data_IF_689566127844
#
_entry.id   IF_689566127844
#
_cell.length_a   1.000
_cell.length_b   1.000
_cell.length_c   1.000
_cell.angle_alpha   90.00
_cell.angle_beta   90.00
_cell.angle_gamma   90.00
#
_symmetry.space_group_name_H-M   'P 1'
#
loop_
_entity.id
_entity.type
_entity.pdbx_description
1 polymer ?
#
# COMPACT_ATOMS: atom_id res chain seq x y z
N UNK A 1 -0.83 -21.02 -3.39
CA UNK A 1 -1.45 -19.59 -2.71
C UNK A 1 -0.93 -18.72 -2.82
N UNK A 2 -1.59 -17.48 -3.23
CA UNK A 2 -1.07 -16.01 -3.32
C UNK A 2 -1.35 -15.37 -2.28
N UNK A 3 -1.25 -14.22 -2.24
CA UNK A 3 -1.17 -12.80 -0.82
C UNK A 3 -2.41 -12.99 -0.66
N UNK A 4 -3.69 -12.67 -1.82
CA UNK A 4 -4.74 -12.21 -1.34
C UNK A 4 -5.42 -13.85 -0.65
N UNK A 5 -5.33 -14.71 -1.61
CA UNK A 5 -5.79 -15.59 -1.15
C UNK A 5 -5.37 -16.56 0.10
N UNK A 6 -4.60 -16.17 0.56
CA UNK A 6 -3.91 -16.32 1.85
C UNK A 6 -4.65 -15.52 3.23
N UNK A 7 -5.00 -14.03 2.90
CA UNK A 7 -5.68 -13.26 3.79
C UNK A 7 -7.18 -13.27 3.62
N UNK A 8 -7.71 -14.03 2.64
CA UNK A 8 -9.09 -14.19 2.49
C UNK A 8 -9.23 -15.38 3.07
N UNK A 9 -8.32 -16.47 3.22
CA UNK A 9 -8.80 -17.74 3.96
C UNK A 9 -8.75 -17.42 5.37
N UNK A 10 -7.53 -16.64 5.63
CA UNK A 10 -7.65 -16.30 7.41
C UNK A 10 -8.71 -15.25 8.16
N UNK A 11 -9.86 -14.37 7.02
CA UNK A 11 -10.59 -13.48 7.65
C UNK A 11 -12.04 -13.87 7.05
N UNK A 12 -12.55 -15.00 6.39
CA UNK A 12 -13.62 -14.59 5.61
C UNK A 12 -14.65 -15.22 6.52
N UNK A 13 -14.53 -15.85 7.50
CA UNK A 13 -15.53 -16.19 8.95
C UNK A 13 -15.25 -15.02 10.17
N UNK A 14 -14.70 -13.90 9.71
CA UNK A 14 -15.10 -12.54 10.55
C UNK A 14 -15.03 -11.29 9.42
N UNK A 15 -16.27 -11.69 8.44
CA UNK A 15 -16.16 -10.16 7.67
C UNK A 15 -16.68 -9.13 8.37
N UNK A 16 -17.43 -9.02 9.40
CA UNK A 16 -18.08 -7.89 10.18
C UNK A 16 -16.57 -7.34 10.77
N UNK A 17 -15.39 -7.95 10.76
CA UNK A 17 -14.31 -7.09 11.71
C UNK A 17 -13.89 -6.53 11.27
N UNK A 18 -13.62 -4.81 11.91
CA UNK A 18 -12.69 -3.82 10.98
C UNK A 18 -11.61 -4.32 10.76
N UNK A 19 -10.66 -3.98 9.55
CA UNK A 19 -9.72 -4.27 8.68
C UNK A 19 -8.89 -3.20 8.57
N UNK A 20 -9.22 -1.99 7.85
CA UNK A 20 -8.63 -0.71 7.12
C UNK A 20 -9.34 0.27 7.84
N UNK A 21 -8.61 1.28 8.23
CA UNK A 21 -9.26 2.69 8.43
C UNK A 21 -8.22 4.40 8.23
N UNK A 22 -8.99 5.04 8.02
CA UNK A 22 -7.93 6.26 7.57
C UNK A 22 -9.13 7.83 8.51
N UNK A 23 -8.54 8.42 9.30
CA UNK A 23 -8.48 9.41 9.88
C UNK A 23 -8.12 10.42 8.74
N UNK A 24 -9.04 11.59 7.89
CA UNK A 24 -8.63 12.39 7.18
C UNK A 24 -8.33 13.84 7.60
N UNK A 25 -8.28 14.56 6.60
CA UNK A 25 -7.52 16.03 7.48
C UNK A 25 -8.60 16.91 8.29
N UNK A 26 -9.66 16.81 7.47
CA UNK A 26 -11.19 17.65 7.97
C UNK A 26 -11.49 16.86 9.50
N UNK A 27 -10.67 15.91 9.67
CA UNK A 27 -11.03 15.29 11.31
C UNK A 27 -12.15 14.06 11.09
N UNK A 28 -12.72 13.62 9.89
CA UNK A 28 -13.96 12.17 9.59
C UNK A 28 -12.65 11.21 9.78
N UNK A 29 -13.63 9.90 10.01
CA UNK A 29 -12.87 8.58 9.70
C UNK A 29 -13.86 7.96 8.61
N UNK A 30 -12.87 7.38 7.95
CA UNK A 30 -13.82 5.78 6.99
C UNK A 30 -12.52 5.00 7.48
N UNK A 31 -13.83 3.64 7.32
CA UNK A 31 -13.27 2.39 8.20
C UNK A 31 -14.14 1.31 6.94
N UNK A 32 -13.31 0.22 7.19
CA UNK A 32 -13.79 -0.79 6.37
C UNK A 32 -13.54 -1.96 7.16
N UNK A 33 -14.70 -3.03 6.59
CA UNK A 33 -14.54 -4.26 7.61
C UNK A 33 -14.09 -5.15 6.18
N UNK A 34 -13.54 -6.18 7.15
CA UNK A 34 -12.72 -7.48 6.29
C UNK A 34 -13.75 -7.51 5.07
N UNK A 35 -15.41 -7.76 4.96
CA UNK A 35 -16.27 -8.05 4.01
C UNK A 35 -16.15 -6.57 2.95
N UNK A 36 -16.20 -5.88 3.62
CA UNK A 36 -15.89 -4.62 2.69
C UNK A 36 -14.43 -4.28 1.81
N UNK A 37 -13.27 -4.60 2.39
CA UNK A 37 -12.06 -5.00 2.22
C UNK A 37 -12.33 -5.77 0.43
N UNK A 38 -13.03 -7.15 0.94
CA UNK A 38 -12.74 -8.44 -0.01
C UNK A 38 -13.46 -8.09 -1.08
N UNK A 39 -14.90 -7.36 -1.02
CA UNK A 39 -16.06 -6.80 -2.01
C UNK A 39 -15.06 -5.63 -2.99
N UNK A 40 -14.00 -4.61 -2.09
CA UNK A 40 -13.31 -3.39 -3.22
C UNK A 40 -13.23 -4.34 -3.53
N UNK A 41 -12.04 -5.28 -3.32
CA UNK A 41 -10.74 -6.16 -3.84
C UNK A 41 -11.42 -7.09 -5.19
N UNK A 42 -12.52 -7.21 -5.46
CA UNK A 42 -13.00 -7.64 -6.20
C UNK A 42 -13.66 -7.08 -6.85
N UNK A 43 -14.16 -5.53 -6.89
CA UNK A 43 -14.20 -4.51 -7.87
C UNK A 43 -13.31 -4.43 -8.52
N UNK A 44 -11.83 -4.25 -7.82
CA UNK A 44 -10.84 -3.03 -8.37
C UNK A 44 -10.28 -4.32 -9.68
N UNK A 45 -10.21 -5.94 -8.87
CA UNK A 45 -9.75 -6.87 -9.87
C UNK A 45 -10.56 -7.13 -11.21
N UNK A 46 -11.79 -6.64 -10.82
CA UNK A 46 -12.87 -6.84 -12.12
C UNK A 46 -12.26 -5.74 -13.10
N UNK A 47 -12.44 -4.36 -12.71
CA UNK A 47 -12.07 -3.26 -13.18
C UNK A 47 -10.62 -3.26 -14.18
N UNK A 48 -9.51 -4.28 -13.45
CA UNK A 48 -8.62 -4.39 -14.18
C UNK A 48 -8.06 -5.58 -15.51
N UNK A 49 -9.53 -6.55 -15.21
CA UNK A 49 -9.48 -7.81 -16.23
C UNK A 49 -10.50 -7.20 -17.26
N UNK A 50 -11.86 -6.32 -16.85
CA UNK A 50 -12.49 -5.74 -18.05
C UNK A 50 -11.30 -4.45 -18.79
N UNK A 51 -10.30 -4.11 -18.17
CA UNK A 51 -9.60 -3.33 -18.89
C UNK A 51 -8.59 -3.77 -20.03
N UNK A 52 -8.31 -5.38 -20.14
CA UNK A 52 -7.40 -6.25 -20.52
C UNK A 52 -6.12 -6.55 -20.39
N UNK A 53 -6.51 -6.33 -18.74
CA UNK A 53 -4.89 -6.57 -17.44
C UNK A 53 -4.90 -8.33 -18.10
N UNK A 54 -3.90 -9.12 -17.97
CA UNK A 54 -4.06 -10.80 -17.86
C UNK A 54 -3.12 -11.07 -16.87
N UNK A 55 -3.19 -12.45 -16.30
CA UNK A 55 -2.72 -13.03 -15.10
C UNK A 55 -1.12 -12.78 -15.50
N UNK A 56 -0.13 -12.47 -14.77
CA UNK A 56 1.17 -12.41 -14.83
C UNK A 56 1.66 -10.80 -15.27
N UNK A 57 1.04 -10.21 -15.99
CA UNK A 57 1.16 -8.57 -16.30
C UNK A 57 1.42 -8.09 -14.67
N UNK A 58 1.99 -6.72 -15.05
CA UNK A 58 2.59 -5.76 -14.21
C UNK A 58 2.14 -4.59 -13.96
N UNK A 59 1.35 -4.13 -12.53
CA UNK A 59 0.63 -3.09 -12.56
C UNK A 59 1.26 -2.24 -11.46
N UNK A 60 1.54 -0.75 -11.63
CA UNK A 60 1.78 -0.01 -11.39
C UNK A 60 1.46 0.81 -10.12
N UNK A 61 1.50 0.74 -8.84
CA UNK A 61 0.87 1.63 -7.29
C UNK A 61 1.97 2.97 -7.30
N UNK A 62 1.59 4.08 -7.28
CA UNK A 62 1.88 5.25 -7.22
C UNK A 62 1.34 6.15 -6.28
N UNK A 63 0.71 6.08 -5.28
CA UNK A 63 -0.26 6.51 -4.52
C UNK A 63 0.36 6.67 -2.80
N UNK A 64 -0.10 7.48 -2.43
CA UNK A 64 0.09 7.38 -1.02
C UNK A 64 -0.39 6.53 0.40
N UNK A 65 0.58 6.21 1.41
CA UNK A 65 -0.03 5.20 2.20
C UNK A 65 -1.90 5.23 3.01
N UNK A 66 -2.74 4.26 2.32
CA UNK A 66 -4.23 4.45 2.94
C UNK A 66 -5.11 2.93 2.58
N UNK A 67 -6.31 2.91 2.91
CA UNK A 67 -7.02 1.92 2.84
C UNK A 67 -7.02 1.34 1.41
N UNK A 68 -7.34 2.17 0.63
CA UNK A 68 -7.37 2.13 -0.59
C UNK A 68 -6.02 1.37 -1.15
N UNK A 69 -4.70 1.80 -1.28
CA UNK A 69 -3.85 1.24 -1.46
C UNK A 69 -3.50 -0.18 -1.19
N UNK A 70 -3.99 -0.42 0.25
CA UNK A 70 -3.86 -1.95 -0.14
C UNK A 70 -5.24 -3.01 -0.55
N UNK A 71 -6.22 -2.23 -0.51
CA UNK A 71 -7.21 -2.66 -1.61
C UNK A 71 -6.58 -2.82 -2.89
N UNK A 72 -6.18 -1.36 -3.49
CA UNK A 72 -5.47 -1.86 -4.92
C UNK A 72 -4.10 -3.50 -5.16
N UNK A 73 -3.37 -3.03 -4.11
CA UNK A 73 -2.64 -4.12 -4.00
C UNK A 73 -2.98 -5.87 -3.72
N UNK A 74 -3.83 -5.72 -3.00
CA UNK A 74 -4.87 -6.95 -2.97
C UNK A 74 -5.68 -7.51 -4.39
N UNK A 75 -6.08 -6.79 -4.46
CA UNK A 75 -6.37 -6.88 -6.69
C UNK A 75 -5.78 -7.20 -7.56
N UNK A 76 -4.25 -6.68 -7.39
CA UNK A 76 -3.25 -6.37 -8.42
C UNK A 76 -3.25 -8.50 -7.67
N UNK A 77 -2.69 -8.54 -6.72
CA UNK A 77 -2.32 -9.72 -5.97
C UNK A 77 -3.69 -11.36 -6.49
N UNK A 78 -4.90 -10.78 -6.42
CA UNK A 78 -6.37 -11.61 -6.45
C UNK A 78 -5.96 -11.87 -8.17
N UNK A 79 -5.70 -11.39 -8.66
CA UNK A 79 -5.92 -11.56 -10.02
C UNK A 79 -4.56 -12.04 -11.03
N UNK A 80 -3.58 -12.47 -9.94
CA UNK A 80 -2.24 -13.00 -9.97
C UNK A 80 -1.11 -12.32 -11.05
N UNK A 81 -1.15 -10.71 -10.64
CA UNK A 81 -0.44 -9.61 -11.68
C UNK A 81 0.45 -9.45 -10.37
N UNK A 82 2.01 -8.73 -10.59
CA UNK A 82 2.98 -8.40 -10.85
C UNK A 82 2.53 -6.59 -9.79
N UNK A 83 2.74 -6.28 -8.70
CA UNK A 83 2.71 -4.69 -8.01
C UNK A 83 4.07 -4.24 -8.20
N UNK A 84 4.31 -3.29 -9.44
CA UNK A 84 5.77 -2.49 -9.50
C UNK A 84 4.84 -1.25 -8.11
N UNK A 85 5.72 -1.27 -6.96
CA UNK A 85 5.54 -0.18 -6.09
C UNK A 85 6.50 0.96 -6.31
N UNK A 86 6.00 1.40 -6.48
CA UNK A 86 6.41 3.30 -6.40
C UNK A 86 6.55 4.50 -5.45
N UNK A 87 7.34 4.81 -5.14
CA UNK A 87 7.44 5.87 -3.85
C UNK A 87 6.63 6.99 -4.77
N UNK A 88 5.32 7.58 -3.55
CA UNK A 88 4.41 8.98 -4.61
C UNK A 88 5.28 10.08 -4.45
N UNK A 89 6.40 9.73 -3.11
CA UNK A 89 7.08 11.06 -2.83
C UNK A 89 7.89 11.50 -4.11
N UNK A 90 8.27 10.62 -5.20
CA UNK A 90 8.77 10.97 -5.94
C UNK A 90 8.19 12.38 -7.02
N UNK A 91 9.46 13.09 -7.32
CA UNK A 91 9.22 13.81 -8.96
C UNK A 91 8.43 13.26 -9.70
N UNK A 92 7.72 13.94 -10.71
CA UNK A 92 7.16 13.94 -11.79
C UNK A 92 8.18 13.15 -13.00
N UNK A 93 9.57 13.07 -13.29
CA UNK A 93 10.39 12.54 -14.54
C UNK A 93 10.72 11.06 -13.40
N UNK A 94 10.32 11.28 -12.54
CA UNK A 94 11.49 10.03 -11.83
C UNK A 94 10.33 8.97 -11.69
N UNK A 95 8.84 9.30 -10.79
CA UNK A 95 7.56 8.54 -11.49
C UNK A 95 7.44 7.90 -12.85
N UNK A 96 7.95 8.82 -13.89
CA UNK A 96 7.49 8.63 -15.00
C UNK A 96 8.66 7.11 -15.45
N UNK A 97 9.92 7.43 -14.85
CA UNK A 97 10.85 6.83 -15.04
C UNK A 97 10.44 5.06 -14.90
N UNK A 98 10.61 5.41 -13.69
CA UNK A 98 9.75 4.04 -13.08
C UNK A 98 8.67 3.31 -13.52
N UNK A 99 7.76 3.69 -13.93
CA UNK A 99 6.41 3.11 -14.31
C UNK A 99 6.94 2.56 -15.99
N UNK A 100 7.66 3.80 -16.88
CA UNK A 100 7.89 3.33 -18.17
C UNK A 100 8.96 1.89 -17.65
N UNK A 101 10.05 1.68 -16.44
CA UNK A 101 10.82 1.05 -17.08
C UNK A 101 10.38 -0.26 -16.41
N UNK A 102 8.78 -0.62 -15.60
CA UNK A 102 8.30 -1.07 -15.23
C UNK A 102 7.70 -2.31 -16.41
N UNK A 103 7.42 -1.96 -17.49
CA UNK A 103 6.84 -2.33 -18.42
C UNK A 103 5.10 -2.58 -17.92
N UNK A 104 4.83 -1.88 -17.34
CA UNK A 104 3.25 -2.08 -16.41
C UNK A 104 2.33 -2.10 -17.71
N UNK A 105 0.87 -2.81 -17.26
CA UNK A 105 -0.65 -2.43 -18.38
C UNK A 105 -1.05 -1.95 -17.84
N UNK A 106 -1.25 -1.53 -16.54
CA UNK A 106 -2.27 -0.64 -15.84
C UNK A 106 -1.35 0.11 -14.48
N UNK A 107 -1.83 1.04 -13.51
CA UNK A 107 -1.49 1.86 -13.12
C UNK A 107 -2.46 2.36 -11.99
N UNK A 108 -2.37 2.37 -10.65
CA UNK A 108 -3.10 3.03 -9.72
C UNK A 108 -2.22 4.47 -9.12
N UNK A 109 -2.74 5.39 -9.13
CA UNK A 109 -1.79 6.31 -8.82
C UNK A 109 -3.25 7.45 -8.26
N UNK A 110 -2.86 8.28 -7.29
CA UNK A 110 -3.60 9.25 -6.32
C UNK A 110 -3.88 10.60 -7.00
N UNK A 111 -4.95 11.04 -6.92
CA UNK A 111 -5.33 12.71 -7.52
C UNK A 111 -3.92 13.36 -7.29
N UNK A 112 -3.16 13.44 -6.17
CA UNK A 112 -1.92 14.25 -5.70
C UNK A 112 -0.93 13.84 -6.83
N UNK A 113 -0.67 12.43 -6.74
CA UNK A 113 0.56 11.88 -7.90
C UNK A 113 0.13 12.12 -8.98
N UNK A 114 -0.93 12.07 -9.44
CA UNK A 114 -1.59 12.00 -10.92
C UNK A 114 -1.26 13.85 -11.13
N UNK A 115 -1.61 14.35 -10.54
CA UNK A 115 -1.49 16.07 -10.33
C UNK A 115 0.33 16.41 -10.38
N UNK A 116 1.01 15.96 -9.82
CA UNK A 116 2.56 15.59 -10.24
C UNK A 116 2.65 16.43 -11.75
N UNK A 117 2.41 15.31 -12.42
CA UNK A 117 2.34 15.47 -14.16
C UNK A 117 1.46 16.90 -14.57
N UNK A 118 2.27 17.80 -15.48
CA UNK A 118 2.16 18.98 -15.71
C UNK A 118 1.58 18.53 -17.16
N UNK A 119 2.14 17.73 -17.76
CA UNK A 119 2.04 16.99 -19.05
C UNK A 119 2.20 15.33 -18.86
N UNK A 120 0.72 14.76 -19.07
CA UNK A 120 0.63 13.61 -18.56
C UNK A 120 1.17 12.70 -19.84
N UNK A 121 1.88 11.93 -19.60
CA UNK A 121 1.88 10.79 -20.67
C UNK A 121 1.38 10.08 -21.44
N UNK A 122 1.00 10.36 -22.64
CA UNK A 122 0.38 9.29 -23.59
C UNK A 122 0.53 7.65 -23.30
N UNK A 123 0.66 7.21 -21.96
CA UNK A 123 0.76 6.03 -22.26
C UNK A 123 -0.61 4.52 -22.63
N UNK A 124 -0.17 3.88 -23.20
CA UNK A 124 -1.00 3.18 -23.97
C UNK A 124 -1.77 1.89 -23.14
N UNK A 125 -1.75 2.42 -21.97
CA UNK A 125 -2.69 1.33 -20.47
C UNK A 125 -3.61 2.22 -19.98
N UNK A 126 -4.91 2.11 -19.15
CA UNK A 126 -5.85 2.43 -18.51
C UNK A 126 -4.41 2.94 -17.09
N UNK A 127 -4.97 4.34 -16.05
CA UNK A 127 -4.32 4.32 -15.19
C UNK A 127 -5.51 5.06 -14.44
N UNK A 128 -5.59 4.20 -13.21
CA UNK A 128 -7.00 4.55 -11.96
C UNK A 128 -6.27 5.04 -10.80
N UNK A 129 -7.81 6.45 -10.65
CA UNK A 129 -7.75 6.63 -9.32
C UNK A 129 -7.70 5.35 -8.41
N UNK A 130 -6.27 5.56 -7.43
CA UNK A 130 -6.27 4.87 -6.30
C UNK A 130 -7.81 3.97 -5.54
N UNK A 131 -8.28 5.64 -5.24
CA UNK A 131 -9.70 5.48 -4.36
C UNK A 131 -10.96 5.49 -4.58
N UNK A 132 -11.20 5.13 -6.12
CA UNK A 132 -12.44 4.82 -6.32
C UNK A 132 -12.38 3.88 -7.67
N UNK A 133 -11.38 3.69 -8.18
CA UNK A 133 -10.97 2.45 -9.46
C UNK A 133 -11.18 3.17 -10.89
N UNK A 134 -12.03 4.35 -10.77
CA UNK A 134 -12.19 5.32 -12.49
C UNK A 134 -11.18 5.71 -12.91
N UNK A 135 -11.08 5.44 -13.97
CA UNK A 135 -9.59 6.08 -15.32
C UNK A 135 -9.65 7.30 -15.12
N UNK A 136 -8.79 8.13 -14.88
CA UNK A 136 -8.30 9.15 -14.98
C UNK A 136 -8.66 10.06 -16.37
N UNK A 137 -9.41 11.53 -16.27
CA UNK A 137 -9.77 11.95 -18.00
C UNK A 137 -8.77 11.96 -18.34
N UNK A 138 -8.91 11.91 -19.85
CA UNK A 138 -7.87 12.02 -20.59
C UNK A 138 -6.58 10.40 -21.03
N UNK A 139 -6.97 9.65 -20.03
CA UNK A 139 -6.24 8.03 -20.35
C UNK A 139 -6.85 7.30 -20.86
N UNK A 140 -6.24 5.93 -20.93
CA UNK A 140 -7.00 5.41 -22.15
C UNK A 140 -7.60 4.02 -20.64
N UNK A 141 -8.69 3.87 -21.58
CA UNK A 141 -9.81 3.19 -20.66
C UNK A 141 -9.15 0.95 -20.62
N UNK A 142 -8.38 1.19 -21.95
CA UNK A 142 -8.08 -0.45 -21.65
C UNK A 142 -6.70 -0.42 -22.66
N UNK A 143 -6.08 -1.58 -22.21
CA UNK A 143 -4.71 -1.95 -22.67
C UNK A 143 -4.01 -2.10 -24.28
N UNK A 144 -3.82 -1.53 -24.90
CA UNK A 144 -3.17 -1.30 -26.52
C UNK A 144 -2.39 -1.81 -26.91
N UNK A 145 -1.23 -2.65 -25.92
CA UNK A 145 -0.07 -3.12 -25.92
C UNK A 145 -0.29 -4.24 -26.05
N UNK A 146 1.21 -5.44 -26.22
CA UNK A 146 1.12 -6.49 -25.86
C UNK A 146 2.26 -5.98 -24.62
N UNK A 147 2.44 -6.90 -23.76
CA UNK A 147 3.99 -6.69 -22.54
C UNK A 147 4.83 -7.50 -23.00
N UNK A 148 6.11 -6.59 -23.00
CA UNK A 148 7.44 -6.99 -23.58
C UNK A 148 8.49 -8.12 -23.00
N UNK A 149 8.12 -8.14 -21.53
CA UNK A 149 8.13 -9.23 -20.51
C UNK A 149 7.20 -10.12 -20.52
N UNK A 150 7.99 -11.57 -20.15
CA UNK A 150 7.03 -12.89 -20.23
C UNK A 150 6.16 -12.62 -18.93
N UNK A 151 4.70 -13.11 -18.85
CA UNK A 151 4.24 -13.19 -17.69
C UNK A 151 4.87 -13.90 -16.26
N UNK A 152 4.81 -13.28 -15.38
CA UNK A 152 5.35 -14.44 -14.15
C UNK A 152 4.41 -13.95 -13.13
N UNK A 153 2.79 -14.89 -13.01
CA UNK A 153 2.32 -14.71 -11.91
C UNK A 153 2.81 -15.30 -10.72
N UNK A 154 3.96 -16.04 -10.42
CA UNK A 154 4.40 -15.81 -9.06
C UNK A 154 5.24 -14.75 -8.25
N UNK A 155 5.40 -13.89 -8.94
CA UNK A 155 6.25 -12.72 -8.80
C UNK A 155 4.86 -12.02 -8.17
N UNK A 156 5.09 -11.71 -6.83
CA UNK A 156 4.42 -10.58 -6.24
C UNK A 156 4.40 -8.92 -6.19
N UNK A 157 5.97 -8.93 -6.03
CA UNK A 157 6.00 -7.42 -6.28
C UNK A 157 7.17 -7.01 -6.75
N UNK A 158 7.48 -5.92 -7.52
CA UNK A 158 8.34 -5.56 -7.85
C UNK A 158 9.02 -4.23 -7.10
N UNK A 159 9.85 -3.73 -6.51
CA UNK A 159 10.62 -2.72 -5.06
C UNK A 159 11.52 -2.23 -5.56
N UNK A 160 11.44 -0.79 -5.75
CA UNK A 160 12.68 -0.20 -6.44
C UNK A 160 13.64 -0.07 -4.97
N UNK A 161 14.98 -0.10 -5.19
CA UNK A 161 15.90 0.52 -4.43
C UNK A 161 16.15 2.13 -4.17
N UNK A 162 16.16 2.58 -3.69
CA UNK A 162 16.77 3.78 -3.14
C UNK A 162 18.09 4.04 -3.51
N UNK A 163 18.53 3.12 -4.41
CA UNK A 163 20.04 3.20 -4.75
C UNK A 163 20.79 4.63 -4.94
N UNK A 164 22.25 5.18 -4.49
CA UNK A 164 22.71 6.42 -5.18
C UNK A 164 23.48 5.79 -6.44
N UNK A 165 23.37 4.41 -6.78
CA UNK A 165 23.62 4.74 -8.32
C UNK A 165 22.63 4.74 -9.88
N UNK A 166 22.89 5.53 -10.50
CA UNK A 166 22.26 6.05 -11.91
C UNK A 166 20.71 4.62 -12.45
N UNK A 167 20.78 3.55 -11.79
CA UNK A 167 19.92 2.61 -12.01
C UNK A 167 19.28 2.12 -10.58
N UNK A 168 18.65 2.30 -10.13
CA UNK A 168 17.65 1.69 -9.09
C UNK A 168 17.40 0.07 -10.28
N UNK A 169 17.61 -0.56 -9.32
CA UNK A 169 17.29 -1.91 -9.56
C UNK A 169 15.64 -2.75 -8.74
N UNK A 170 15.28 -2.90 -9.48
CA UNK A 170 13.61 -3.74 -9.53
C UNK A 170 13.71 -4.79 -8.70
N UNK A 171 13.71 -4.88 -7.66
CA UNK A 171 14.29 -6.39 -6.62
C UNK A 171 12.55 -7.21 -6.69
N UNK A 172 12.61 -8.16 -7.14
CA UNK A 172 11.33 -9.27 -7.16
C UNK A 172 11.24 -9.63 -6.04
N UNK A 173 9.98 -9.82 -5.56
CA UNK A 173 9.46 -11.13 -4.51
C UNK A 173 8.51 -11.92 -5.01
N UNK A 174 8.25 -13.04 -4.54
CA UNK A 174 6.99 -13.76 -4.90
C UNK A 174 6.48 -13.74 -3.75
N UNK A 175 4.97 -14.06 -4.20
CA UNK A 175 3.89 -14.32 -3.08
C UNK A 175 4.38 -15.42 -2.10
N UNK A 176 5.20 -16.28 -2.12
CA UNK A 176 5.51 -17.47 -1.02
C UNK A 176 6.74 -16.86 0.00
N UNK A 177 7.35 -15.96 -0.83
CA UNK A 177 9.22 -15.38 0.27
C UNK A 177 8.43 -14.40 0.80
N UNK A 178 7.23 -13.81 0.38
CA UNK A 178 6.72 -12.88 1.39
C UNK A 178 5.54 -13.34 2.44
N UNK A 179 4.96 -14.17 1.94
CA UNK A 179 4.31 -14.66 2.75
C UNK A 179 4.66 -15.66 3.74
N UNK A 180 5.73 -16.25 3.75
CA UNK A 180 6.72 -16.92 4.68
C UNK A 180 7.65 -16.17 5.30
N UNK A 181 8.13 -15.15 5.02
CA UNK A 181 8.88 -13.75 5.76
C UNK A 181 8.00 -13.13 6.80
N UNK A 182 6.66 -12.71 6.56
CA UNK A 182 5.83 -12.45 6.85
C UNK A 182 5.20 -12.77 8.71
N UNK A 183 5.07 -14.77 7.83
CA UNK A 183 4.26 -15.60 8.83
C UNK A 183 6.01 -15.75 10.27
N UNK A 184 7.06 -15.76 9.60
CA UNK A 184 8.13 -15.51 10.59
C UNK A 184 8.20 -14.70 11.56
N UNK A 185 7.72 -13.30 10.65
CA UNK A 185 7.78 -12.25 11.60
C UNK A 185 6.78 -12.45 12.90
N UNK A 186 5.99 -12.60 12.44
CA UNK A 186 4.70 -12.75 13.50
C UNK A 186 4.67 -13.92 14.68
N UNK A 187 5.41 -15.23 14.10
CA UNK A 187 5.81 -16.21 15.29
C UNK A 187 6.78 -15.52 16.63
N UNK A 188 7.45 -14.15 16.16
CA UNK A 188 8.37 -13.92 17.04
C UNK A 188 8.13 -12.79 17.65
N UNK A 189 7.36 -12.37 17.30
CA UNK A 189 6.56 -10.95 17.87
C UNK A 189 5.28 -11.44 18.93
N UNK A 190 4.84 -12.48 18.70
CA UNK A 190 3.87 -12.60 19.57
C UNK A 190 2.33 -11.88 19.31
N UNK A 191 2.62 -11.37 17.91
CA UNK A 191 0.85 -10.45 17.57
C UNK A 191 0.13 -11.09 17.44
N UNK A 192 -1.04 -10.76 17.86
CA UNK A 192 -2.60 -10.78 17.67
C UNK A 192 -3.41 -10.44 17.02
N UNK A 193 -4.47 -11.13 16.98
CA UNK A 193 -5.81 -10.43 16.23
C UNK A 193 -6.63 -8.96 16.70
N UNK A 194 -6.18 -8.40 18.08
CA UNK A 194 -6.84 -7.71 18.69
C UNK A 194 -5.67 -6.25 18.34
N UNK A 195 -4.31 -7.04 18.10
CA UNK A 195 -3.80 -5.79 17.77
C UNK A 195 -4.07 -4.32 16.81
N UNK A 196 -3.94 -3.54 17.07
CA UNK A 196 -4.35 -2.19 16.06
C UNK A 196 -3.11 -1.50 15.33
N UNK A 197 -2.73 -1.14 14.22
CA UNK A 197 -1.69 -0.86 13.62
C UNK A 197 -1.90 0.65 13.22
N UNK A 198 -0.96 1.41 13.41
CA UNK A 198 -0.39 2.85 13.06
C UNK A 198 0.11 2.81 12.03
N UNK A 199 -0.35 3.11 10.87
CA UNK A 199 0.30 3.29 9.56
C UNK A 199 1.21 4.90 9.28
N UNK A 200 2.54 4.74 9.73
CA UNK A 200 3.39 5.74 9.82
C UNK A 200 4.50 5.44 8.68
N UNK A 201 4.54 4.44 7.95
CA UNK A 201 5.46 3.83 7.22
C UNK A 201 4.58 3.86 5.78
N UNK A 202 5.97 4.11 4.69
CA UNK A 202 5.26 3.67 3.22
C UNK A 202 5.04 2.25 2.81
N UNK A 203 3.76 2.08 2.48
CA UNK A 203 2.96 0.88 1.89
C UNK A 203 4.36 0.31 0.79
N UNK A 204 4.77 1.56 -0.14
CA UNK A 204 5.71 1.21 -1.37
C UNK A 204 6.88 0.68 -0.86
N UNK A 205 7.52 0.43 0.07
CA UNK A 205 8.38 -0.27 0.83
C UNK A 205 8.45 -1.29 1.32
N UNK A 206 9.25 -2.87 1.36
CA UNK A 206 9.17 -4.02 1.70
C UNK A 206 8.88 -4.28 3.39
N UNK A 207 9.23 -3.44 3.88
CA UNK A 207 9.27 -2.82 5.43
C UNK A 207 7.32 -2.73 5.39
N UNK A 208 6.64 -1.97 4.83
CA UNK A 208 5.64 -1.79 4.49
C UNK A 208 4.65 -2.51 4.61
N UNK A 209 4.84 -3.26 3.13
CA UNK A 209 4.25 -4.24 2.22
C UNK A 209 4.67 -5.92 4.22
N UNK A 210 5.19 -5.51 4.41
CA UNK A 210 4.85 -6.79 5.28
C UNK A 210 4.44 -6.24 7.16
N UNK A 211 4.87 -5.41 7.52
CA UNK A 211 4.09 -4.82 8.86
C UNK A 211 3.24 -4.30 8.73
N UNK A 212 2.72 -3.67 7.48
CA UNK A 212 1.43 -2.62 7.21
C UNK A 212 0.32 -3.79 6.51
N UNK A 213 0.80 -4.54 5.61
CA UNK A 213 -0.18 -5.03 4.93
C UNK A 213 -0.44 -6.66 4.69
N UNK A 214 0.62 -7.55 5.19
CA UNK A 214 0.41 -8.55 5.04
C UNK A 214 0.60 -9.35 6.29
N UNK A 215 1.45 -8.54 7.62
CA UNK A 215 1.44 -9.02 8.94
C UNK A 215 -0.19 -8.58 8.96
N UNK A 216 -0.47 -8.05 9.41
CA UNK A 216 -1.58 -6.96 10.25
C UNK A 216 -2.95 -8.15 9.68
N UNK A 217 -3.27 -8.57 8.32
CA UNK A 217 -4.38 -8.98 7.88
C UNK A 217 -3.85 -10.55 7.95
N UNK A 218 -2.85 -11.12 7.92
CA UNK A 218 -2.66 -12.59 8.23
C UNK A 218 -3.16 -12.89 9.43
N UNK A 219 -3.11 -12.05 10.63
CA UNK A 219 -3.80 -12.45 12.08
C UNK A 219 -4.48 -11.83 12.33
N UNK A 220 -5.91 -11.22 11.07
CA UNK A 220 -6.74 -10.41 11.41
C UNK A 220 -6.87 -9.69 12.39
N UNK A 221 -5.69 -8.26 12.43
CA UNK A 221 -5.85 -6.97 12.92
C UNK A 221 -6.10 -5.82 11.78
N UNK A 222 -6.02 -4.99 12.62
CA UNK A 222 -6.63 -3.89 12.33
C UNK A 222 -5.62 -2.89 11.96
N UNK A 223 -5.53 -1.86 10.41
CA UNK A 223 -4.22 -0.80 10.27
C UNK A 223 -4.93 0.00 10.09
N UNK A 224 -4.97 1.43 10.83
CA UNK A 224 -5.35 2.70 10.97
C UNK A 224 -4.52 3.67 10.28
N UNK A 225 -4.98 4.50 9.30
CA UNK A 225 -3.61 5.65 7.80
C UNK A 225 -4.02 6.84 8.66
N UNK A 226 -3.52 7.70 8.49
CA UNK A 226 -3.45 8.84 8.51
C UNK A 226 -3.69 9.61 7.30
N UNK A 227 -4.26 10.71 6.63
CA UNK A 227 -4.24 11.16 5.57
C UNK A 227 -2.95 12.02 5.15
N UNK A 228 -3.14 13.31 6.09
CA UNK A 228 -1.72 13.81 6.06
C UNK A 228 -0.86 13.37 7.48
N UNK A 229 0.27 12.72 7.34
CA UNK A 229 1.17 12.46 8.10
C UNK A 229 1.94 13.70 8.65
N UNK A 230 1.86 13.96 10.12
CA UNK A 230 2.57 15.12 10.50
C UNK A 230 2.28 14.81 12.16
N UNK A 231 3.16 15.73 12.80
CA UNK A 231 3.21 15.38 14.68
C UNK A 231 2.24 14.83 14.86
N UNK A 232 1.31 16.19 14.94
CA UNK A 232 -0.14 16.35 15.65
C UNK A 232 -0.69 15.48 15.52
N UNK A 233 -1.08 14.95 13.89
CA UNK A 233 -1.97 14.22 13.46
C UNK A 233 -1.96 12.42 14.24
N UNK A 234 -0.06 12.32 14.42
CA UNK A 234 0.19 11.20 14.54
C UNK A 234 -0.28 11.02 16.44
N UNK A 235 0.24 12.20 16.99
CA UNK A 235 -0.21 12.13 18.44
C UNK A 235 -1.82 11.82 18.59
N UNK A 236 -2.48 12.80 18.02
CA UNK A 236 -3.59 12.88 17.57
C UNK A 236 -4.58 11.15 17.43
N UNK A 237 -3.71 10.70 16.60
CA UNK A 237 -3.74 9.11 16.29
C UNK A 237 -3.65 8.16 17.80
N UNK A 238 -2.37 8.53 18.25
CA UNK A 238 -2.08 7.85 19.96
C UNK A 238 -3.66 8.05 20.62
N UNK A 239 -3.47 9.61 20.49
CA UNK A 239 -4.67 9.40 21.85
C UNK A 239 -6.20 8.96 21.35
N UNK A 240 -6.77 8.81 20.20
CA UNK A 240 -7.82 8.54 19.96
C UNK A 240 -8.19 7.08 19.43
N UNK A 241 -7.36 6.79 18.56
CA UNK A 241 -7.25 5.36 17.83
C UNK A 241 -6.29 4.24 19.20
N UNK A 242 -5.58 4.70 19.64
CA UNK A 242 -5.10 3.79 21.06
C UNK A 242 -4.56 3.18 20.23
N UNK A 243 -3.19 2.83 19.02
CA UNK A 243 -2.31 1.56 18.56
C UNK A 243 -1.47 0.65 19.89
N UNK A 244 -2.07 -0.29 19.12
CA UNK A 244 -0.89 -1.44 20.29
C UNK A 244 0.29 -1.56 19.64
N UNK A 245 0.56 -1.52 18.36
CA UNK A 245 1.20 -1.69 17.64
C UNK A 245 2.03 -0.80 16.62
N UNK A 246 3.47 -0.59 16.19
CA UNK A 246 3.84 0.68 15.96
C UNK A 246 5.02 0.42 14.87
N UNK A 247 5.22 -0.21 14.24
CA UNK A 247 5.89 0.16 13.21
C UNK A 247 6.94 0.93 12.93
N UNK A 248 8.26 1.25 12.67
CA UNK A 248 8.66 3.00 12.48
C UNK A 248 10.14 2.35 12.25
N UNK A 249 10.86 3.57 11.63
CA UNK A 249 12.01 3.34 11.66
C UNK A 249 12.80 3.78 12.57
N UNK A 250 14.50 3.77 12.74
CA UNK A 250 14.91 4.67 14.08
C UNK A 250 14.50 6.45 14.04
N UNK A 251 14.40 6.68 13.34
CA UNK A 251 14.32 7.98 13.34
C UNK A 251 13.25 8.53 13.57
N UNK A 252 12.28 8.07 13.20
CA UNK A 252 10.84 8.45 13.75
C UNK A 252 10.66 8.13 15.59
N UNK A 253 11.33 6.99 16.37
CA UNK A 253 11.17 7.09 17.64
C UNK A 253 11.99 8.31 18.21
N UNK A 254 13.66 8.45 17.34
CA UNK A 254 14.21 9.49 17.94
C UNK A 254 13.43 10.63 17.82
N UNK A 255 12.73 11.05 16.76
CA UNK A 255 11.31 12.25 16.95
C UNK A 255 10.64 12.07 17.95
N UNK A 256 10.18 11.00 18.36
CA UNK A 256 9.12 10.85 19.52
C UNK A 256 9.56 11.09 20.96
N UNK A 257 11.26 10.46 20.80
CA UNK A 257 11.62 10.97 22.22
C UNK A 257 12.21 12.09 22.64
N UNK A 258 12.74 12.18 21.47
CA UNK A 258 12.71 14.34 21.40
C UNK A 258 11.81 15.03 21.63
N UNK A 259 9.74 14.80 21.61
CA UNK A 259 9.18 15.46 21.49
C UNK A 259 8.71 15.35 23.30
N UNK A 260 8.48 13.94 23.69
CA UNK A 260 8.43 13.60 24.94
C UNK A 260 9.41 14.34 26.33
N UNK A 261 10.62 14.26 25.74
CA UNK A 261 11.75 15.07 26.68
C UNK A 261 11.69 16.37 26.89
N UNK A 262 10.82 17.06 25.41
CA UNK A 262 10.48 18.60 25.24
C UNK A 262 9.23 19.08 27.03
N UNK A 263 8.33 18.17 26.12
CA UNK A 263 7.38 18.01 27.30
C UNK A 263 7.20 17.78 28.47
N UNK A 264 7.76 17.24 28.98
CA UNK A 264 8.53 16.98 30.35
C UNK A 264 9.36 17.94 30.83
N UNK A 265 10.54 18.46 30.22
CA UNK A 265 11.11 19.36 30.34
C UNK A 265 10.31 20.70 30.51
N UNK A 266 9.03 21.10 29.56
CA UNK A 266 8.29 22.41 29.80
C UNK A 266 7.25 21.91 31.20
N UNK A 267 7.00 21.06 31.67
CA UNK A 267 6.16 20.35 32.60
C UNK A 267 7.12 19.61 33.84
N UNK A 268 7.85 20.05 34.51
CA UNK A 268 8.29 19.33 35.38
C UNK A 268 7.58 19.22 36.29
N UNK A 269 6.90 17.57 36.69
CA UNK A 269 6.38 16.81 37.43
C UNK A 269 7.09 17.35 39.03
N UNK A 270 6.48 18.35 39.55
CA UNK A 270 7.10 18.38 41.24
C UNK A 270 6.42 17.24 42.36
#
# INVERSE_FOLDING_TARGET
MNIFETIYECNINHPSKLALSVTMDDGSTRAYTYGDVFSKVAEYADRLLSSGVREGDRIAIACEGSPEWTIAFLAVCKIKCTAALIDASLGAEELKSFIDRSDVRAAFLSPKTFGKFTNFPDYRFPVFNVYDCTVFDGCKNSVEEEPTVDPAPEIATIIYSSGTTRRAAGIMHTHDSLIKTTQMTLNVQELVETDRYLAIIPNSHIYGVICLVLGPHIIGADVHYIETLGAEAILKAFKEYKPTVLSAVPKVYELFMAQILRKINENPVT
#
